data_IF_708314947864
#
_entry.id   IF_708314947864
#
_cell.length_a   1.000
_cell.length_b   1.000
_cell.length_c   1.000
_cell.angle_alpha   90.00
_cell.angle_beta   90.00
_cell.angle_gamma   90.00
#
_symmetry.space_group_name_H-M   'P 1'
#
loop_
_entity.id
_entity.type
_entity.pdbx_description
1 polymer ?
#
# COMPACT_ATOMS: atom_id res chain seq x y z
N UNK A 1 -54.25 -61.24 -40.81
CA UNK A 1 -54.60 -60.27 -39.66
C UNK A 1 -53.94 -59.98 -39.29
N UNK A 2 -53.26 -58.34 -38.97
CA UNK A 2 -52.02 -57.56 -38.86
C UNK A 2 -51.01 -58.08 -37.56
N UNK A 3 -49.81 -58.00 -38.09
CA UNK A 3 -48.96 -56.73 -36.99
C UNK A 3 -47.82 -56.68 -37.49
N UNK A 4 -47.84 -54.93 -38.15
CA UNK A 4 -46.44 -54.23 -38.01
C UNK A 4 -46.02 -53.52 -36.84
N UNK A 5 -44.94 -54.32 -36.62
CA UNK A 5 -44.11 -53.39 -35.70
C UNK A 5 -43.34 -52.24 -36.30
N UNK A 6 -44.31 -50.65 -35.79
CA UNK A 6 -43.42 -49.75 -35.97
C UNK A 6 -42.21 -49.01 -34.63
N UNK A 7 -41.13 -49.21 -35.33
CA UNK A 7 -40.12 -48.39 -34.55
C UNK A 7 -40.11 -46.78 -34.02
N UNK A 8 -40.58 -46.65 -33.17
CA UNK A 8 -40.56 -44.71 -33.51
C UNK A 8 -38.94 -44.42 -32.97
N UNK A 9 -38.04 -43.80 -33.66
CA UNK A 9 -37.26 -42.78 -33.94
C UNK A 9 -37.71 -42.09 -32.58
N UNK A 10 -36.52 -42.38 -31.68
CA UNK A 10 -36.62 -41.04 -30.10
C UNK A 10 -35.52 -39.95 -31.17
N UNK A 11 -35.70 -38.95 -31.13
CA UNK A 11 -35.22 -37.48 -31.34
C UNK A 11 -34.92 -36.98 -29.99
N UNK A 12 -33.30 -37.16 -29.84
CA UNK A 12 -32.91 -36.37 -28.66
C UNK A 12 -32.26 -35.46 -28.90
N UNK A 13 -33.52 -34.27 -28.27
CA UNK A 13 -33.05 -32.47 -28.41
C UNK A 13 -32.02 -32.56 -27.43
N UNK A 14 -30.37 -32.39 -27.98
CA UNK A 14 -29.66 -32.00 -27.32
C UNK A 14 -29.86 -30.68 -26.94
N UNK A 15 -29.64 -30.13 -25.37
CA UNK A 15 -29.76 -28.95 -24.67
C UNK A 15 -28.36 -28.60 -24.87
N UNK A 16 -28.15 -27.27 -26.26
CA UNK A 16 -26.82 -26.70 -26.02
C UNK A 16 -26.84 -25.62 -24.87
N UNK A 17 -25.96 -26.41 -23.97
CA UNK A 17 -25.58 -25.22 -22.39
C UNK A 17 -24.77 -23.94 -23.41
N UNK A 18 -24.81 -22.56 -23.25
CA UNK A 18 -24.47 -21.35 -23.51
C UNK A 18 -23.24 -21.92 -22.89
N UNK A 19 -22.31 -22.34 -23.15
CA UNK A 19 -20.71 -22.20 -22.73
C UNK A 19 -20.60 -20.57 -22.30
N UNK A 20 -20.26 -19.81 -21.36
CA UNK A 20 -20.10 -19.03 -20.58
C UNK A 20 -18.45 -18.66 -20.96
N UNK A 21 -18.01 -18.02 -21.88
CA UNK A 21 -16.84 -17.73 -22.30
C UNK A 21 -16.20 -16.86 -21.10
N UNK A 22 -15.32 -17.68 -20.17
CA UNK A 22 -14.54 -17.07 -19.16
C UNK A 22 -13.85 -16.37 -19.59
N UNK A 23 -13.39 -15.20 -19.70
CA UNK A 23 -12.90 -14.59 -20.72
C UNK A 23 -11.11 -14.55 -19.40
N UNK A 24 -10.17 -15.59 -20.15
CA UNK A 24 -9.26 -15.96 -19.75
C UNK A 24 -8.09 -14.78 -18.97
N UNK A 25 -7.92 -14.61 -17.76
CA UNK A 25 -7.07 -13.65 -17.52
C UNK A 25 -5.32 -13.20 -18.46
N UNK A 26 -5.37 -11.80 -18.55
CA UNK A 26 -4.49 -11.77 -19.47
C UNK A 26 -3.04 -12.55 -19.08
N UNK A 27 -2.53 -13.63 -20.24
CA UNK A 27 -1.43 -14.51 -20.50
C UNK A 27 -0.08 -13.53 -19.06
N UNK A 28 0.36 -12.75 -19.07
CA UNK A 28 0.97 -11.57 -18.05
C UNK A 28 0.61 -10.60 -18.10
N UNK A 29 -0.51 -10.06 -16.85
CA UNK A 29 -0.85 -9.28 -16.38
C UNK A 29 -0.16 -8.21 -15.75
N UNK A 30 -0.28 -7.18 -15.56
CA UNK A 30 0.49 -6.02 -14.79
C UNK A 30 0.51 -6.34 -13.15
N UNK A 31 1.91 -5.99 -12.39
CA UNK A 31 1.70 -6.35 -11.85
C UNK A 31 2.91 -4.88 -10.35
N UNK A 32 1.20 -4.69 -8.81
CA UNK A 32 2.13 -3.84 -8.34
C UNK A 32 2.49 -4.70 -7.49
N UNK A 33 3.90 -5.16 -7.15
CA UNK A 33 4.75 -4.60 -6.06
C UNK A 33 4.71 -4.73 -5.02
N UNK A 34 4.16 -4.60 -3.69
CA UNK A 34 3.94 -4.02 -2.25
C UNK A 34 4.88 -4.32 -1.51
N UNK A 35 5.75 -3.42 -0.53
CA UNK A 35 6.47 -3.84 0.09
C UNK A 35 6.53 -2.81 1.64
N UNK A 36 6.28 -3.32 2.90
CA UNK A 36 5.86 -2.59 4.08
C UNK A 36 7.32 -1.80 4.48
N UNK A 37 6.98 -0.71 5.41
CA UNK A 37 8.09 -0.22 6.12
C UNK A 37 8.97 -0.92 7.31
N UNK A 38 10.08 -1.27 7.74
CA UNK A 38 10.53 -1.75 8.59
C UNK A 38 10.67 -0.38 9.45
N UNK A 39 10.78 0.87 9.26
CA UNK A 39 11.25 1.69 9.89
C UNK A 39 10.35 2.42 10.86
N UNK A 40 10.06 2.15 12.26
CA UNK A 40 9.13 2.95 12.95
C UNK A 40 9.78 4.21 13.83
N UNK A 41 9.77 5.29 13.59
CA UNK A 41 10.12 6.59 13.81
C UNK A 41 9.30 6.88 14.75
N UNK A 42 9.36 7.71 16.25
CA UNK A 42 8.78 8.60 17.25
C UNK A 42 9.57 9.39 17.50
N UNK A 43 9.13 11.29 17.49
CA UNK A 43 10.13 12.06 17.73
C UNK A 43 9.09 13.00 18.84
N UNK A 44 9.46 13.41 19.84
CA UNK A 44 8.64 14.41 20.73
C UNK A 44 9.59 15.61 20.55
N UNK A 45 9.07 16.93 20.23
CA UNK A 45 9.87 18.09 20.40
C UNK A 45 8.93 19.35 21.39
N UNK A 46 10.12 19.43 22.42
CA UNK A 46 9.44 20.58 23.37
C UNK A 46 9.62 22.01 22.20
N UNK A 47 9.06 22.75 23.34
CA UNK A 47 9.00 24.17 23.03
C UNK A 47 10.25 24.79 22.67
N UNK A 48 11.32 24.63 22.85
CA UNK A 48 12.47 24.77 22.15
C UNK A 48 13.38 24.25 21.11
N UNK A 49 12.86 23.32 20.11
CA UNK A 49 12.62 23.01 19.23
C UNK A 49 13.43 21.84 18.89
N UNK A 50 13.81 20.59 20.11
CA UNK A 50 14.01 19.57 19.18
C UNK A 50 15.72 18.78 19.39
N UNK A 51 16.18 19.62 20.08
CA UNK A 51 17.73 19.32 20.19
C UNK A 51 17.92 18.62 20.77
N UNK A 52 19.38 17.70 21.05
CA UNK A 52 19.55 16.80 21.83
C UNK A 52 19.46 16.48 23.47
N UNK A 53 19.19 17.22 24.23
CA UNK A 53 18.96 17.33 25.68
C UNK A 53 17.42 17.08 25.59
N UNK A 54 16.37 17.53 24.38
CA UNK A 54 15.08 17.17 24.39
C UNK A 54 14.58 16.47 23.89
N UNK A 55 15.72 15.38 22.90
CA UNK A 55 15.10 14.11 22.84
C UNK A 55 15.81 13.19 23.89
N UNK A 56 17.09 13.41 24.21
CA UNK A 56 17.23 12.55 25.86
C UNK A 56 15.83 12.59 26.61
N UNK A 57 15.42 13.97 27.26
CA UNK A 57 13.55 14.21 27.94
C UNK A 57 12.95 13.52 27.33
N UNK A 58 12.86 13.13 26.19
CA UNK A 58 11.62 12.59 25.72
C UNK A 58 11.63 11.04 25.64
N UNK A 59 13.00 10.85 25.01
CA UNK A 59 13.19 9.14 24.75
C UNK A 59 12.56 8.18 25.45
N UNK A 60 11.83 7.91 26.76
CA UNK A 60 11.48 7.03 27.14
C UNK A 60 9.31 7.39 26.36
N UNK A 61 9.42 8.20 26.37
CA UNK A 61 7.70 8.82 25.64
C UNK A 61 7.89 8.09 24.08
N UNK A 62 9.35 8.21 23.68
CA UNK A 62 9.30 8.26 22.40
C UNK A 62 9.70 6.53 21.69
N UNK A 63 9.94 5.85 22.84
CA UNK A 63 10.46 4.57 22.70
C UNK A 63 9.26 3.99 23.05
N UNK A 64 7.98 3.93 24.06
CA UNK A 64 6.78 3.99 24.31
C UNK A 64 6.07 3.81 22.95
N UNK A 65 5.86 4.44 22.20
CA UNK A 65 5.60 5.34 21.07
C UNK A 65 5.63 4.48 19.90
N UNK A 66 7.16 4.49 19.89
CA UNK A 66 7.67 3.52 18.75
C UNK A 66 7.00 2.31 18.82
N UNK A 67 6.84 1.71 19.96
CA UNK A 67 6.68 0.37 20.01
C UNK A 67 5.14 0.33 19.70
N UNK A 68 4.24 1.26 19.98
CA UNK A 68 2.92 1.44 19.93
C UNK A 68 2.48 1.84 18.22
N UNK A 69 3.67 1.76 17.67
CA UNK A 69 3.54 2.08 16.08
C UNK A 69 3.30 0.94 15.95
N UNK A 70 5.14 -0.07 16.07
CA UNK A 70 5.38 -1.00 15.70
C UNK A 70 4.56 -2.28 15.85
N UNK A 71 3.16 -2.21 17.07
CA UNK A 71 2.54 -3.33 17.00
C UNK A 71 1.09 -2.86 16.20
N UNK A 72 0.99 -1.69 16.33
CA UNK A 72 -0.48 -0.70 15.45
C UNK A 72 -0.34 -1.33 13.36
N UNK A 73 0.79 -0.70 13.12
CA UNK A 73 1.26 -0.94 12.25
C UNK A 73 2.54 -1.78 11.68
N UNK A 74 2.20 -3.21 12.05
CA UNK A 74 3.49 -4.41 11.72
C UNK A 74 2.86 -4.64 9.84
N UNK A 75 4.21 -5.27 9.17
CA UNK A 75 4.31 -5.67 7.93
C UNK A 75 2.93 -5.97 7.74
N UNK A 76 2.02 -7.40 8.19
CA UNK A 76 0.77 -7.48 7.83
C UNK A 76 -0.40 -6.45 7.98
N UNK A 77 -0.14 -5.65 8.82
CA UNK A 77 -1.24 -4.64 9.39
C UNK A 77 -1.19 -3.29 7.95
N UNK A 78 0.28 -3.09 7.73
CA UNK A 78 0.55 -1.74 6.72
C UNK A 78 -0.15 -2.64 5.21
N UNK A 79 0.82 -3.29 5.07
CA UNK A 79 -0.30 -4.62 3.88
C UNK A 79 -1.91 -4.50 3.93
N UNK A 80 -2.19 -4.88 5.05
CA UNK A 80 -3.45 -4.95 5.02
C UNK A 80 -4.41 -3.70 4.39
N UNK A 81 -3.85 -2.11 5.46
CA UNK A 81 -4.42 -1.36 4.89
C UNK A 81 -4.49 -0.75 4.08
N UNK A 82 -3.45 -1.10 3.37
CA UNK A 82 -3.07 -0.67 1.70
C UNK A 82 -3.89 -1.62 0.92
N UNK A 83 -3.91 -2.68 0.85
CA UNK A 83 -4.66 -3.50 0.10
C UNK A 83 -6.66 -3.58 0.77
N UNK A 84 -6.58 -3.05 1.34
CA UNK A 84 -8.14 -2.31 1.72
C UNK A 84 -8.43 -0.74 0.81
N UNK A 85 -7.49 -0.84 0.16
CA UNK A 85 -7.90 0.80 -0.64
C UNK A 85 -7.64 0.11 -2.07
N UNK A 86 -8.26 1.02 -2.71
CA UNK A 86 -8.31 1.06 -4.76
C UNK A 86 -6.89 1.26 -5.24
N UNK A 87 -6.03 0.85 -4.93
CA UNK A 87 -4.76 0.96 -5.69
C UNK A 87 -4.66 1.50 -6.39
N UNK A 88 -5.63 0.65 -7.30
CA UNK A 88 -5.48 0.57 -8.87
C UNK A 88 -6.64 1.82 -9.69
N UNK A 89 -6.94 2.54 -8.60
CA UNK A 89 -7.40 3.78 -9.03
C UNK A 89 -6.68 4.46 -8.61
N UNK A 90 -6.10 4.81 -7.16
CA UNK A 90 -5.41 5.83 -6.45
C UNK A 90 -3.91 6.17 -7.18
N UNK A 91 -3.80 5.02 -7.62
CA UNK A 91 -2.00 5.56 -8.19
C UNK A 91 -2.15 5.39 -9.49
N UNK A 92 -3.63 4.58 -10.25
CA UNK A 92 -3.62 5.08 -11.66
C UNK A 92 -3.17 4.00 -12.56
N UNK A 93 -2.86 2.73 -11.96
CA UNK A 93 -2.65 1.43 -12.82
C UNK A 93 -3.33 1.12 -13.53
N UNK A 94 -2.20 -0.07 -14.57
CA UNK A 94 -3.13 -0.27 -15.37
C UNK A 94 -4.45 -1.25 -15.33
N UNK A 95 -5.86 -1.06 -15.66
CA UNK A 95 -6.66 -2.06 -15.50
C UNK A 95 -5.96 -3.87 -15.56
N UNK A 96 -6.91 -4.87 -14.46
CA UNK A 96 -6.26 -5.70 -13.97
C UNK A 96 -5.10 -6.28 -13.97
N UNK A 97 -4.46 -5.12 -13.04
CA UNK A 97 -3.51 -5.02 -12.35
C UNK A 97 -2.92 -5.83 -11.31
N UNK A 98 -2.41 -6.87 -11.05
CA UNK A 98 -1.97 -8.15 -10.13
C UNK A 98 -1.43 -7.52 -8.56
N UNK A 99 -1.80 -7.26 -7.69
CA UNK A 99 -1.21 -6.66 -6.30
C UNK A 99 -0.37 -7.55 -5.89
N UNK A 100 0.82 -7.80 -6.12
CA UNK A 100 1.51 -8.94 -5.05
C UNK A 100 2.63 -8.01 -3.83
N UNK A 101 2.36 -9.12 -2.92
CA UNK A 101 2.75 -8.83 -1.26
C UNK A 101 3.83 -9.12 -0.93
N UNK A 102 4.97 -8.26 -0.62
CA UNK A 102 6.16 -8.91 -0.17
C UNK A 102 6.44 -8.60 1.46
N UNK A 103 6.15 -9.27 2.20
CA UNK A 103 5.65 -9.35 3.61
C UNK A 103 6.87 -8.88 4.86
N UNK A 104 8.28 -9.18 3.61
CA UNK A 104 9.27 -8.53 4.07
C UNK A 104 10.08 -7.49 3.94
N UNK A 105 10.20 -6.29 5.02
CA UNK A 105 10.61 -4.55 4.56
C UNK A 105 11.46 -4.46 3.68
N UNK A 106 11.84 -3.38 3.50
CA UNK A 106 12.90 -3.38 2.72
C UNK A 106 13.94 -2.04 4.10
N UNK A 107 15.03 -2.68 3.62
CA UNK A 107 15.93 -1.34 4.37
C UNK A 107 15.58 -0.19 3.86
N UNK A 108 15.34 1.17 4.69
CA UNK A 108 15.06 2.18 4.40
C UNK A 108 16.30 2.83 3.31
N UNK A 109 18.21 2.26 3.48
CA UNK A 109 19.38 2.59 3.05
C UNK A 109 19.07 2.00 1.09
N UNK A 110 18.08 1.18 1.27
CA UNK A 110 18.17 0.33 -0.11
C UNK A 110 17.34 1.06 -1.16
N UNK A 111 16.86 1.98 -1.02
CA UNK A 111 15.16 2.87 -1.71
C UNK A 111 16.01 3.41 -3.03
N UNK A 112 16.86 4.37 -2.53
CA UNK A 112 17.82 4.92 -3.83
C UNK A 112 18.78 4.57 -4.24
N UNK A 113 19.46 3.29 -3.59
CA UNK A 113 20.60 2.74 -3.91
C UNK A 113 20.04 1.63 -5.18
N UNK A 114 18.85 0.99 -5.28
CA UNK A 114 18.66 -0.27 -6.30
C UNK A 114 17.65 0.44 -7.41
N UNK A 115 18.38 0.33 -8.52
CA UNK A 115 17.93 1.09 -9.51
C UNK A 115 17.34 -0.03 -10.29
N UNK A 116 17.18 -1.03 -10.26
CA UNK A 116 16.42 -1.99 -11.13
C UNK A 116 15.10 -2.86 -10.62
N UNK A 117 14.52 -3.37 -10.82
CA UNK A 117 13.23 -4.17 -9.93
C UNK A 117 14.02 -4.99 -9.30
N UNK A 118 12.71 -4.98 -7.63
CA UNK A 118 13.54 -5.75 -7.00
C UNK A 118 13.04 -7.05 -6.86
N UNK A 119 12.03 -8.03 -7.97
CA UNK A 119 11.63 -8.91 -7.58
C UNK A 119 11.87 -9.49 -9.14
N UNK A 120 12.00 -10.88 -9.16
CA UNK A 120 12.20 -11.38 -10.73
C UNK A 120 11.28 -11.40 -11.06
N UNK A 121 9.87 -10.47 -11.32
CA UNK A 121 9.04 -11.06 -12.25
C UNK A 121 9.10 -10.55 -13.54
N UNK A 122 8.88 -11.36 -14.11
CA UNK A 122 8.42 -11.30 -15.97
C UNK A 122 7.56 -10.49 -16.47
N UNK A 123 6.64 -9.82 -15.61
CA UNK A 123 5.27 -9.39 -15.81
C UNK A 123 5.85 -8.29 -16.87
N UNK A 124 5.10 -8.40 -17.89
CA UNK A 124 5.29 -6.83 -19.35
C UNK A 124 4.92 -5.46 -18.68
N UNK A 125 4.29 -5.13 -17.40
CA UNK A 125 4.41 -4.03 -17.11
C UNK A 125 4.67 -4.13 -15.34
N UNK A 126 5.68 -3.83 -14.57
CA UNK A 126 5.88 -3.85 -13.38
C UNK A 126 6.08 -2.26 -12.57
N UNK A 127 5.32 -2.33 -11.70
CA UNK A 127 5.39 -1.33 -10.81
C UNK A 127 5.22 -1.10 -9.25
N UNK A 128 6.25 -0.60 -8.45
CA UNK A 128 6.78 -0.85 -7.26
C UNK A 128 6.19 0.01 -6.17
N UNK A 129 5.22 -0.17 -5.45
CA UNK A 129 5.01 0.93 -4.14
C UNK A 129 5.38 0.35 -2.93
N UNK A 130 6.50 1.29 -2.59
CA UNK A 130 7.65 0.80 -1.02
C UNK A 130 6.92 1.95 0.05
N UNK A 131 6.55 1.31 1.00
CA UNK A 131 6.65 2.12 2.15
C UNK A 131 7.89 2.27 3.42
N UNK A 132 8.65 3.71 3.22
CA UNK A 132 9.92 3.98 3.62
C UNK A 132 9.88 3.57 5.13
N UNK A 133 9.50 4.41 6.06
CA UNK A 133 9.25 4.86 6.91
C UNK A 133 7.75 5.80 7.46
N UNK A 134 7.50 4.97 8.45
CA UNK A 134 6.30 5.59 9.64
C UNK A 134 6.95 6.09 10.80
N UNK A 135 6.13 7.34 10.70
CA UNK A 135 6.92 8.97 11.40
C UNK A 135 5.80 9.86 12.56
N UNK A 136 5.97 8.83 13.41
CA UNK A 136 4.76 9.72 14.52
C UNK A 136 5.68 11.15 14.87
N UNK A 137 5.15 12.39 14.84
CA UNK A 137 6.37 13.46 15.31
C UNK A 137 4.83 14.26 16.28
N UNK A 138 5.08 14.75 17.23
CA UNK A 138 4.53 15.60 18.27
C UNK A 138 5.39 16.82 18.01
N UNK A 139 4.66 17.80 17.48
CA UNK A 139 5.56 19.33 17.44
C UNK A 139 4.51 20.01 18.50
N UNK A 140 5.32 21.06 19.69
CA UNK A 140 4.77 22.22 20.44
C UNK A 140 3.85 23.12 20.07
N UNK A 141 3.66 23.43 18.67
CA UNK A 141 2.78 24.39 18.44
C UNK A 141 1.73 23.63 17.23
N UNK A 142 2.44 22.34 16.34
CA UNK A 142 1.26 22.24 15.40
C UNK A 142 0.60 20.78 16.04
N UNK A 143 0.96 20.05 17.00
CA UNK A 143 0.47 18.96 17.69
C UNK A 143 1.19 17.71 17.15
N UNK A 144 -0.02 16.64 17.21
CA UNK A 144 0.45 15.34 16.79
C UNK A 144 0.03 14.73 15.43
N UNK A 145 0.78 13.78 14.74
CA UNK A 145 0.60 13.59 13.53
C UNK A 145 1.28 12.39 13.21
N UNK A 146 0.52 11.62 12.22
CA UNK A 146 1.65 11.04 11.86
C UNK A 146 1.61 10.65 9.93
N UNK A 147 3.11 11.13 9.97
CA UNK A 147 3.67 10.90 8.58
C UNK A 147 4.20 9.27 8.24
N UNK A 148 3.91 9.04 6.54
CA UNK A 148 4.24 7.78 6.32
C UNK A 148 5.26 8.35 4.41
N UNK A 149 6.64 7.81 4.73
CA UNK A 149 7.37 8.24 3.35
C UNK A 149 6.40 6.93 2.48
N UNK A 150 6.31 7.28 1.39
CA UNK A 150 6.18 6.34 0.22
C UNK A 150 7.08 6.85 -1.07
N UNK A 151 7.25 5.74 -1.61
CA UNK A 151 7.78 5.86 -3.03
C UNK A 151 7.18 4.72 -4.18
N UNK A 152 6.81 5.15 -5.12
CA UNK A 152 6.49 4.96 -6.18
C UNK A 152 7.24 4.73 -7.34
N UNK A 153 7.25 3.31 -8.27
CA UNK A 153 8.71 2.99 -8.97
C UNK A 153 7.65 2.48 -10.09
N UNK A 154 7.40 3.14 -11.31
CA UNK A 154 7.28 2.15 -12.67
C UNK A 154 8.35 2.01 -13.76
N UNK A 155 8.49 1.00 -13.95
CA UNK A 155 9.69 0.44 -14.99
C UNK A 155 8.64 0.37 -16.29
N UNK A 156 9.82 0.74 -17.44
CA UNK A 156 9.47 0.24 -19.08
C UNK A 156 10.12 -1.00 -19.36
N UNK A 157 9.52 -1.67 -20.72
CA UNK A 157 9.91 -2.61 -21.28
C UNK A 157 11.31 -3.09 -20.88
N UNK A 158 12.13 -1.83 -21.25
CA UNK A 158 13.42 -2.23 -20.80
C UNK A 158 14.25 -2.71 -19.41
N UNK A 159 13.15 -2.53 -17.91
CA UNK A 159 13.28 -2.81 -16.98
C UNK A 159 13.99 -1.92 -16.17
N UNK A 160 13.76 -0.40 -17.06
CA UNK A 160 14.48 0.78 -16.23
C UNK A 160 13.63 1.38 -15.70
N UNK A 161 13.55 2.37 -14.90
CA UNK A 161 12.80 2.65 -13.88
C UNK A 161 12.48 4.38 -14.62
N UNK A 162 11.37 4.59 -15.50
CA UNK A 162 10.42 5.37 -16.21
C UNK A 162 10.38 6.69 -15.20
N UNK A 163 9.55 5.93 -14.15
CA UNK A 163 9.17 6.66 -13.21
C UNK A 163 9.46 6.35 -11.95
N UNK A 164 9.61 7.54 -11.15
CA UNK A 164 10.15 7.62 -9.10
C UNK A 164 9.49 8.77 -8.69
N UNK A 165 8.66 8.81 -8.00
CA UNK A 165 7.73 9.71 -6.85
C UNK A 165 8.33 9.16 -5.59
N UNK A 166 8.99 9.58 -4.92
CA UNK A 166 9.01 9.64 -3.01
C UNK A 166 8.58 11.15 -2.48
N UNK A 167 7.35 10.62 -1.41
CA UNK A 167 7.41 12.01 -0.99
C UNK A 167 6.76 11.27 0.55
N UNK A 168 6.53 12.64 1.21
CA UNK A 168 5.48 11.79 2.40
C UNK A 168 4.23 12.09 2.76
N UNK A 169 2.98 11.44 2.54
CA UNK A 169 1.68 11.67 3.03
C UNK A 169 1.89 12.39 4.22
N UNK A 170 0.94 12.84 5.29
CA UNK A 170 0.77 13.56 6.76
C UNK A 170 -0.33 13.66 7.10
N UNK A 171 -0.69 13.81 8.15
CA UNK A 171 -2.24 13.48 7.97
C UNK A 171 -1.97 13.87 10.22
N UNK A 172 -3.07 14.70 10.65
CA UNK A 172 -3.13 14.41 12.30
C UNK A 172 -3.50 13.84 13.11
N UNK A 173 -3.35 13.83 14.05
CA UNK A 173 -3.43 12.71 15.10
C UNK A 173 -4.47 13.61 16.27
N UNK A 174 -5.89 12.42 16.74
CA UNK A 174 -6.47 12.82 17.86
C UNK A 174 -6.67 12.13 19.06
N UNK A 175 -6.52 10.49 18.63
CA UNK A 175 -6.28 10.03 19.86
C UNK A 175 -4.92 9.50 20.15
N UNK A 176 -3.75 9.08 19.37
CA UNK A 176 -2.74 8.62 19.78
C UNK A 176 -1.66 9.58 19.89
N UNK A 177 -0.51 9.54 21.18
CA UNK A 177 -1.00 8.42 21.90
C UNK A 177 -2.42 8.60 22.93
N UNK A 178 -2.74 7.20 23.57
CA UNK A 178 -3.46 7.28 24.59
C UNK A 178 -3.09 7.54 25.98
N UNK A 179 -3.84 8.24 26.58
CA UNK A 179 -3.49 8.39 27.80
C UNK A 179 -4.19 7.71 29.08
N UNK A 180 -3.69 7.43 29.81
CA UNK A 180 -4.42 6.77 30.75
C UNK A 180 -5.39 6.89 31.58
N UNK A 181 -6.53 6.03 31.10
CA UNK A 181 -7.72 5.78 31.37
C UNK A 181 -8.70 5.80 29.89
N UNK A 182 -7.84 6.14 28.82
CA UNK A 182 -8.34 6.43 27.54
C UNK A 182 -8.53 5.08 26.57
N UNK A 183 -8.98 5.06 25.47
CA UNK A 183 -9.47 4.10 24.78
C UNK A 183 -7.97 3.58 23.86
N UNK A 184 -7.38 2.44 24.73
CA UNK A 184 -6.35 2.33 23.61
C UNK A 184 -6.27 1.85 22.09
N UNK A 185 -7.64 0.90 21.77
CA UNK A 185 -7.65 0.45 21.11
C UNK A 185 -8.39 1.38 20.00
N UNK A 186 -8.99 2.68 20.20
CA UNK A 186 -9.57 3.21 19.54
C UNK A 186 -7.86 3.85 19.19
N UNK A 187 -7.31 4.64 20.09
CA UNK A 187 -6.02 5.11 19.60
C UNK A 187 -5.08 4.53 18.78
N UNK A 188 -4.88 3.11 18.64
CA UNK A 188 -4.30 2.11 17.86
C UNK A 188 -5.14 2.13 16.52
N UNK A 189 -6.09 2.00 16.65
CA UNK A 189 -7.09 2.08 15.36
C UNK A 189 -6.95 3.04 14.46
N UNK A 190 -6.89 4.44 15.29
CA UNK A 190 -6.08 5.78 14.63
C UNK A 190 -5.38 5.52 14.01
N UNK A 191 -4.26 5.20 14.14
CA UNK A 191 -2.86 4.99 13.36
C UNK A 191 -3.03 4.30 11.75
N UNK A 192 -3.79 3.19 11.92
CA UNK A 192 -4.27 2.53 10.88
C UNK A 192 -4.87 3.24 9.75
N UNK A 193 -5.73 3.73 10.71
CA UNK A 193 -6.83 4.96 9.67
C UNK A 193 -6.03 5.94 9.08
N UNK A 194 -5.34 6.62 10.04
CA UNK A 194 -4.42 8.01 9.48
C UNK A 194 -3.56 6.99 8.53
N UNK A 195 -3.01 6.07 8.37
CA UNK A 195 -1.53 5.57 7.33
C UNK A 195 -2.01 5.45 6.12
N UNK A 196 -3.42 5.18 6.30
CA UNK A 196 -4.45 5.30 5.02
C UNK A 196 -5.10 6.20 4.27
N UNK A 197 -4.99 7.40 4.93
CA UNK A 197 -5.33 8.61 5.02
C UNK A 197 -3.79 9.08 4.54
N UNK A 198 -2.81 8.96 4.53
CA UNK A 198 -1.86 9.36 4.07
C UNK A 198 -1.30 8.82 3.24
N UNK A 199 -1.45 7.75 2.55
CA UNK A 199 -1.43 7.33 1.23
C UNK A 199 -2.55 7.86 0.57
N UNK A 200 -3.30 7.85 0.73
CA UNK A 200 -4.67 8.86 0.12
C UNK A 200 -3.93 9.93 -0.96
N UNK A 201 -3.79 11.32 -0.23
CA UNK A 201 -2.87 12.29 0.21
C UNK A 201 -1.63 11.81 -0.39
N UNK A 202 -0.86 11.17 -0.67
CA UNK A 202 0.63 10.98 -1.03
C UNK A 202 0.17 10.13 -2.27
N UNK A 203 -1.00 9.59 -3.00
CA UNK A 203 -1.53 9.12 -4.76
C UNK A 203 -1.59 9.86 -5.11
N UNK A 204 -2.67 10.78 -4.37
CA UNK A 204 -3.54 12.57 -5.24
C UNK A 204 -1.95 13.08 -5.29
N UNK A 205 -0.98 13.45 -4.84
CA UNK A 205 0.17 13.89 -5.15
C UNK A 205 1.07 13.40 -6.16
N UNK A 206 1.29 11.82 -6.50
CA UNK A 206 1.86 11.50 -6.93
C UNK A 206 1.38 10.96 -8.56
N UNK A 207 0.46 11.38 -8.68
CA UNK A 207 -0.77 11.28 -9.78
C UNK A 207 -0.63 12.44 -10.47
N UNK A 208 -0.66 13.70 -9.75
CA UNK A 208 -0.28 14.92 -9.92
C UNK A 208 1.59 15.14 -10.61
N UNK A 209 2.19 14.57 -10.32
CA UNK A 209 3.59 14.85 -10.29
C UNK A 209 3.92 13.70 -12.06
N UNK A 210 3.10 12.51 -12.06
CA UNK A 210 2.93 11.74 -13.12
C UNK A 210 2.47 12.59 -14.22
N UNK A 211 1.43 13.16 -14.23
CA UNK A 211 1.08 14.06 -14.86
C UNK A 211 1.26 15.03 -15.99
N UNK A 212 2.39 15.97 -15.27
CA UNK A 212 2.92 16.60 -15.56
C UNK A 212 4.60 16.34 -16.30
N UNK A 213 5.36 14.90 -15.85
CA UNK A 213 5.91 14.53 -16.31
C UNK A 213 5.45 13.77 -17.82
N UNK A 214 4.15 13.77 -17.95
CA UNK A 214 3.85 12.91 -19.25
C UNK A 214 3.56 14.25 -20.65
N UNK A 215 3.48 15.38 -20.41
CA UNK A 215 3.72 16.79 -20.86
C UNK A 215 4.57 17.58 -21.20
N UNK A 216 6.06 17.34 -21.20
CA UNK A 216 7.76 17.30 -21.36
C UNK A 216 7.98 16.32 -21.86
#
# INVERSE_FOLDING_TARGET
MRWIVKMAAAASLGVLSPAMAQEAAPANPCELHVWPAERMTSVTTGLLGGGLIDAMIHSGTDANNKASLASALDSPSQLDALQSLDLATLIKLAPGTVVVRHDQPLERKSMNKIKTRRSDSQASCYSELIVADVFYQKAAIYGRSLRTLFMIRNFGNDQKIDFEYKAWGGNGLSLFPPKEGENVEAALGELVSVFKKNFEEYANNARRSMATKKIG
#
